data_IF_010087768296
#
_entry.id   IF_010087768296
#
_cell.length_a   1.000
_cell.length_b   1.000
_cell.length_c   1.000
_cell.angle_alpha   90.00
_cell.angle_beta   90.00
_cell.angle_gamma   90.00
#
_symmetry.space_group_name_H-M   'P 1'
#
loop_
_entity.id
_entity.type
_entity.pdbx_description
1 polymer ?
#
# COMPACT_ATOMS: atom_id res chain seq x y z
N UNK A 1 1.42 1.27 -21.07
CA UNK A 1 2.42 0.07 -19.58
C UNK A 1 2.95 -1.08 -19.56
N UNK A 2 2.82 -1.69 -20.70
CA UNK A 2 3.66 -2.94 -21.20
C UNK A 2 4.97 -2.52 -21.87
N UNK A 3 5.13 -1.39 -22.56
CA UNK A 3 6.80 -1.06 -22.67
C UNK A 3 7.21 -0.97 -21.70
N UNK A 4 6.66 -0.11 -20.78
CA UNK A 4 7.18 0.39 -19.44
C UNK A 4 8.08 -0.92 -18.53
N UNK A 5 7.14 -2.03 -18.57
CA UNK A 5 7.43 -3.18 -17.82
C UNK A 5 8.99 -4.18 -18.15
N UNK A 6 8.81 -3.68 -19.84
CA UNK A 6 9.95 -4.13 -20.63
C UNK A 6 11.27 -3.19 -20.27
N UNK A 7 11.09 -1.69 -20.48
CA UNK A 7 12.52 -1.15 -20.59
C UNK A 7 13.15 -1.26 -18.83
N UNK A 8 12.25 -1.23 -17.45
CA UNK A 8 12.75 -1.58 -16.50
C UNK A 8 13.06 -3.27 -16.42
N UNK A 9 12.93 -4.13 -16.91
CA UNK A 9 13.02 -5.31 -16.71
C UNK A 9 12.14 -5.75 -15.97
N UNK A 10 11.28 -5.80 -15.90
CA UNK A 10 10.08 -5.91 -14.23
C UNK A 10 10.06 -7.52 -15.18
N UNK A 11 10.21 -8.24 -14.18
CA UNK A 11 9.48 -9.91 -13.84
C UNK A 11 8.85 -10.30 -13.47
N UNK A 12 7.71 -10.86 -14.26
CA UNK A 12 6.49 -11.20 -14.32
C UNK A 12 5.95 -12.53 -13.94
N UNK A 13 4.93 -13.27 -13.29
CA UNK A 13 4.24 -14.19 -13.02
C UNK A 13 2.83 -14.39 -13.32
N UNK A 14 2.58 -15.00 -14.17
CA UNK A 14 1.83 -15.97 -14.91
C UNK A 14 1.60 -14.79 -16.49
N UNK A 15 0.39 -14.80 -16.80
CA UNK A 15 -0.04 -13.84 -17.80
C UNK A 15 -0.97 -12.76 -17.59
N UNK A 16 -1.53 -12.21 -18.70
CA UNK A 16 -2.40 -11.25 -18.59
C UNK A 16 -3.75 -11.27 -18.06
N UNK A 17 -4.31 -10.89 -17.36
CA UNK A 17 -6.02 -11.48 -16.70
C UNK A 17 -6.45 -10.99 -17.71
N UNK A 18 -8.17 -11.22 -17.54
CA UNK A 18 -8.98 -10.91 -18.41
C UNK A 18 -9.58 -9.55 -18.14
N UNK A 19 -8.75 -8.69 -16.76
CA UNK A 19 -9.32 -7.50 -16.42
C UNK A 19 -7.97 -6.54 -17.01
N UNK A 20 -6.87 -7.38 -17.75
CA UNK A 20 -5.88 -6.38 -18.32
C UNK A 20 -4.44 -6.45 -17.35
N UNK A 21 -4.49 -7.23 -16.02
CA UNK A 21 -4.03 -7.18 -15.12
C UNK A 21 -2.55 -8.30 -14.74
N UNK A 22 -1.16 -7.76 -14.53
CA UNK A 22 -0.59 -8.53 -14.78
C UNK A 22 0.22 -8.54 -13.25
N UNK A 23 0.58 -9.40 -12.84
CA UNK A 23 1.61 -9.49 -11.26
C UNK A 23 3.12 -9.39 -12.02
N UNK A 24 3.33 -8.27 -10.58
CA UNK A 24 5.16 -7.98 -11.05
C UNK A 24 5.34 -7.87 -10.19
N UNK A 25 7.24 -8.85 -10.32
CA UNK A 25 7.71 -8.54 -8.67
C UNK A 25 8.10 -7.39 -8.53
N UNK A 26 7.98 -7.28 -7.12
CA UNK A 26 8.45 -5.65 -6.45
C UNK A 26 9.61 -5.55 -6.40
N UNK A 27 10.37 -4.75 -7.17
CA UNK A 27 11.95 -4.20 -7.42
C UNK A 27 12.64 -3.76 -5.69
N UNK A 28 11.84 -3.78 -4.47
CA UNK A 28 12.23 -3.42 -3.64
C UNK A 28 12.43 -4.77 -2.55
N UNK A 29 12.57 -6.06 -4.00
CA UNK A 29 13.18 -7.20 -3.29
C UNK A 29 12.23 -8.30 -1.79
N UNK A 30 12.35 -7.32 -0.79
CA UNK A 30 11.44 -7.78 0.17
C UNK A 30 10.55 -7.39 0.84
N UNK A 31 9.22 -7.37 1.02
CA UNK A 31 8.11 -6.50 1.26
C UNK A 31 7.53 -7.32 2.72
N UNK A 32 8.32 -6.85 3.76
CA UNK A 32 7.85 -7.43 5.13
C UNK A 32 9.14 -8.35 5.37
N UNK A 33 8.19 -9.48 6.47
CA UNK A 33 8.80 -10.21 6.91
C UNK A 33 8.88 -11.61 6.17
N UNK A 34 8.81 -11.64 4.75
CA UNK A 34 8.74 -12.70 4.12
C UNK A 34 10.02 -13.20 3.39
N UNK A 35 10.49 -14.24 3.50
CA UNK A 35 11.62 -14.76 2.34
C UNK A 35 11.24 -14.91 0.90
N UNK A 36 10.40 -14.83 0.50
CA UNK A 36 9.99 -15.28 -0.77
C UNK A 36 9.79 -13.98 -1.66
N UNK A 37 9.69 -14.21 -2.80
CA UNK A 37 9.46 -12.78 -3.82
C UNK A 37 8.05 -12.36 -3.44
N UNK A 38 7.77 -10.54 -3.38
CA UNK A 38 6.65 -10.17 -3.34
C UNK A 38 6.08 -9.87 -4.55
N UNK A 39 4.60 -9.93 -5.12
CA UNK A 39 4.49 -9.47 -5.96
C UNK A 39 2.97 -8.38 -6.11
N UNK A 40 3.19 -7.59 -6.80
CA UNK A 40 1.94 -6.41 -7.00
C UNK A 40 0.87 -6.63 -8.30
N UNK A 41 -0.47 -6.07 -8.65
CA UNK A 41 -0.80 -6.23 -9.11
C UNK A 41 -0.45 -4.90 -10.29
N UNK A 42 -0.62 -4.55 -11.77
CA UNK A 42 -0.10 -3.87 -12.71
C UNK A 42 -1.35 -3.97 -13.54
N UNK A 43 -2.11 -3.00 -13.91
CA UNK A 43 -3.23 -2.97 -14.76
C UNK A 43 -2.46 -2.13 -16.21
N UNK A 44 -2.47 -2.67 -17.48
CA UNK A 44 -2.13 -2.36 -18.27
C UNK A 44 -2.74 -1.77 -19.02
N UNK A 45 -4.36 -1.60 -18.98
CA UNK A 45 -4.61 -1.29 -20.02
C UNK A 45 -5.08 0.44 -19.23
N UNK A 46 -4.65 0.30 -17.69
CA UNK A 46 -5.42 1.67 -17.23
C UNK A 46 -4.22 2.40 -17.02
N UNK A 47 -2.78 1.66 -16.79
CA UNK A 47 -1.37 2.39 -16.77
C UNK A 47 -1.50 2.54 -15.10
N UNK A 48 -1.79 1.49 -14.55
CA UNK A 48 -2.09 2.10 -13.24
C UNK A 48 -1.89 0.71 -12.69
N UNK A 49 -0.69 0.37 -11.12
CA UNK A 49 -0.30 -0.37 -10.02
C UNK A 49 -0.46 -0.38 -8.93
N UNK A 50 -0.96 -1.15 -8.29
CA UNK A 50 -1.13 -1.75 -6.59
C UNK A 50 -0.37 -2.46 -6.08
N UNK A 51 -0.08 -2.04 -5.00
CA UNK A 51 0.91 -2.74 -4.15
C UNK A 51 -0.17 -3.17 -2.89
N UNK A 52 -0.14 -4.12 -2.73
CA UNK A 52 -1.25 -4.53 -0.84
C UNK A 52 -0.28 -5.12 0.02
N UNK A 53 1.36 -4.87 -0.87
CA UNK A 53 2.22 -5.61 1.08
C UNK A 53 2.62 -4.32 1.44
N UNK A 54 2.25 -4.01 1.93
CA UNK A 54 3.00 -2.96 2.68
C UNK A 54 4.43 -2.94 3.44
N UNK A 55 5.16 -2.48 2.55
CA UNK A 55 6.94 -2.36 2.44
C UNK A 55 7.05 -0.63 2.78
N UNK A 56 7.63 -0.14 4.05
CA UNK A 56 7.81 0.80 4.19
C UNK A 56 8.70 1.47 3.45
N UNK A 57 8.39 2.64 2.22
CA UNK A 57 9.00 3.23 1.07
C UNK A 57 8.39 2.73 0.07
N UNK A 58 7.72 1.78 -0.03
CA UNK A 58 6.91 1.56 -1.23
C UNK A 58 5.56 2.59 -1.25
N UNK A 59 5.59 3.37 -2.40
CA UNK A 59 4.23 3.54 -2.88
C UNK A 59 2.97 2.58 -3.15
N UNK A 60 2.51 2.71 -2.26
CA UNK A 60 1.47 1.55 -2.51
C UNK A 60 0.69 1.64 -3.99
N UNK A 61 0.39 2.43 -4.85
CA UNK A 61 -0.10 2.85 -6.13
C UNK A 61 0.27 3.68 -6.78
N UNK A 62 0.54 3.58 -7.80
CA UNK A 62 0.79 4.84 -9.25
C UNK A 62 0.30 4.56 -10.02
N UNK A 63 0.49 5.85 -11.05
CA UNK A 63 0.84 5.39 -12.76
C UNK A 63 1.82 5.07 -13.10
N UNK A 64 2.45 4.75 -14.80
CA UNK A 64 3.16 4.89 -15.24
C UNK A 64 4.48 5.27 -14.84
N UNK A 65 4.39 6.65 -14.72
CA UNK A 65 5.85 7.47 -13.98
C UNK A 65 6.60 7.24 -12.94
N UNK A 66 5.02 6.79 -11.72
CA UNK A 66 5.49 5.63 -10.25
C UNK A 66 6.17 4.91 -10.24
N UNK A 67 5.29 3.76 -11.16
CA UNK A 67 5.72 2.86 -11.66
C UNK A 67 7.71 2.64 -12.40
N UNK A 68 7.42 3.79 -13.33
CA UNK A 68 9.36 3.85 -14.06
C UNK A 68 10.16 4.39 -12.44
N UNK A 69 9.60 5.10 -11.59
CA UNK A 69 10.52 5.74 -10.73
C UNK A 69 10.73 4.66 -9.44
N UNK A 70 10.03 3.69 -9.60
CA UNK A 70 9.75 2.72 -8.02
C UNK A 70 11.21 1.84 -8.91
N UNK A 71 11.46 1.49 -10.09
CA UNK A 71 12.11 0.43 -10.80
C UNK A 71 13.57 1.29 -10.71
N UNK A 72 13.43 2.12 -10.94
CA UNK A 72 14.75 3.01 -11.32
C UNK A 72 15.32 4.06 -9.99
N UNK A 73 14.70 3.76 -8.81
CA UNK A 73 15.08 4.59 -7.33
C UNK A 73 15.34 6.13 -7.96
N UNK A 74 14.00 6.53 -8.65
CA UNK A 74 13.95 7.97 -8.92
C UNK A 74 12.63 8.35 -7.82
N UNK A 75 13.00 9.53 -7.70
CA UNK A 75 11.80 10.69 -6.94
C UNK A 75 10.49 10.31 -7.65
N UNK A 76 9.42 10.36 -7.40
CA UNK A 76 8.50 10.57 -8.05
C UNK A 76 7.78 11.43 -7.74
N UNK A 77 8.05 12.42 -7.26
CA UNK A 77 7.77 13.79 -6.89
C UNK A 77 8.53 14.53 -8.12
N UNK A 78 9.75 14.64 -8.47
CA UNK A 78 9.98 14.96 -9.52
C UNK A 78 10.01 15.15 -10.59
N UNK A 79 8.91 15.71 -11.09
CA UNK A 79 7.63 14.77 -12.23
C UNK A 79 8.63 15.08 -13.38
N UNK A 80 9.32 16.24 -13.53
CA UNK A 80 9.57 16.61 -15.15
C UNK A 80 11.03 15.84 -15.21
N UNK A 81 11.86 15.95 -14.64
CA UNK A 81 13.32 14.31 -14.35
C UNK A 81 12.53 13.33 -14.55
N UNK A 82 11.60 12.38 -13.75
CA UNK A 82 11.13 11.29 -14.27
C UNK A 82 10.42 11.32 -15.48
N UNK A 83 9.77 12.03 -16.22
CA UNK A 83 9.14 12.08 -17.61
C UNK A 83 10.06 11.75 -18.33
N UNK A 84 11.03 12.86 -18.04
CA UNK A 84 12.53 12.82 -19.48
C UNK A 84 13.25 11.83 -19.45
N UNK A 85 13.13 11.16 -18.16
CA UNK A 85 14.09 9.62 -17.76
C UNK A 85 13.20 8.86 -18.25
N UNK A 86 11.74 8.29 -18.05
CA UNK A 86 11.45 7.90 -18.93
C UNK A 86 11.11 7.45 -20.57
N UNK A 87 11.09 9.21 -21.51
CA UNK A 87 10.88 8.95 -22.24
C UNK A 87 12.34 8.98 -23.01
N UNK A 88 13.79 8.78 -22.55
CA UNK A 88 14.46 8.25 -22.77
C UNK A 88 15.02 7.05 -22.84
N UNK A 89 14.22 6.13 -21.77
CA UNK A 89 14.84 5.01 -21.33
C UNK A 89 13.52 4.19 -22.17
N UNK A 90 12.69 4.82 -22.93
CA UNK A 90 11.65 4.24 -24.03
C UNK A 90 11.88 4.30 -25.40
N UNK A 91 12.90 5.19 -25.52
CA UNK A 91 14.02 5.76 -26.66
C UNK A 91 15.48 5.25 -26.78
N UNK A 92 15.35 4.13 -25.74
CA UNK A 92 16.81 3.24 -25.89
C UNK A 92 18.06 3.80 -25.27
N UNK A 93 18.01 4.90 -24.49
CA UNK A 93 18.83 5.24 -23.81
C UNK A 93 18.70 5.08 -22.14
N UNK A 94 20.13 5.30 -21.89
CA UNK A 94 20.19 4.63 -20.59
C UNK A 94 20.31 5.71 -19.57
N UNK A 95 19.16 4.75 -18.48
CA UNK A 95 18.82 5.83 -16.97
C UNK A 95 20.08 5.62 -16.09
N UNK A 96 20.14 7.13 -16.18
CA UNK A 96 20.98 7.41 -14.98
C UNK A 96 20.17 6.92 -13.77
N UNK A 97 20.15 6.20 -13.07
CA UNK A 97 19.58 6.16 -11.69
C UNK A 97 20.49 6.59 -10.93
N UNK A 98 19.76 7.78 -9.88
CA UNK A 98 20.79 8.17 -9.28
C UNK A 98 20.94 7.75 -7.33
N UNK A 99 19.54 6.78 -7.53
CA UNK A 99 19.68 7.11 -6.33
C UNK A 99 19.12 5.49 -5.92
N UNK A 100 20.29 4.89 -5.55
CA UNK A 100 19.73 3.39 -4.92
C UNK A 100 18.82 3.49 -3.69
N UNK A 101 17.99 3.16 -3.58
CA UNK A 101 16.62 3.06 -2.75
C UNK A 101 17.21 2.08 -1.77
N UNK A 102 17.99 2.22 -0.69
CA UNK A 102 18.48 1.57 0.41
C UNK A 102 16.80 1.46 0.90
N UNK A 103 16.51 0.37 0.96
CA UNK A 103 15.25 0.15 2.28
C UNK A 103 15.74 0.56 3.76
N UNK A 104 15.20 1.85 4.19
CA UNK A 104 15.64 1.99 5.36
C UNK A 104 14.46 1.76 6.32
N UNK A 105 14.83 0.41 7.16
CA UNK A 105 13.63 0.18 8.46
C UNK A 105 13.35 1.08 8.96
N UNK A 106 11.87 1.81 8.83
CA UNK A 106 11.43 2.71 9.78
C UNK A 106 11.86 2.11 11.15
N UNK A 107 12.25 3.37 11.81
CA UNK A 107 13.12 3.17 13.43
C UNK A 107 11.50 2.27 13.72
N UNK A 108 12.35 1.31 14.40
CA UNK A 108 11.49 0.35 15.12
C UNK A 108 10.81 1.26 16.33
N UNK A 109 9.83 1.67 16.27
CA UNK A 109 8.85 2.31 17.25
C UNK A 109 8.54 1.56 18.61
N UNK A 110 8.67 1.38 19.42
CA UNK A 110 8.89 0.28 20.67
C UNK A 110 7.55 0.09 20.92
N UNK A 111 7.26 -0.89 19.89
CA UNK A 111 5.69 -1.14 20.31
C UNK A 111 5.56 -1.71 21.81
N UNK A 112 4.81 -0.59 22.67
CA UNK A 112 4.18 -1.37 23.77
C UNK A 112 3.75 -2.45 23.51
N UNK A 113 3.66 -3.18 24.89
CA UNK A 113 2.74 -4.76 24.92
C UNK A 113 1.54 -4.66 24.87
N UNK A 114 1.24 -5.66 24.59
CA UNK A 114 -0.18 -5.92 24.28
C UNK A 114 -1.23 -5.56 25.03
N UNK A 115 -0.80 -5.70 26.65
CA UNK A 115 -1.58 -5.45 27.55
C UNK A 115 -1.63 -3.89 27.83
N UNK A 116 -0.31 -3.08 27.51
CA UNK A 116 -0.28 -1.17 27.43
C UNK A 116 -1.11 -1.13 26.23
N UNK A 117 -1.18 -1.93 25.19
CA UNK A 117 -2.02 -1.42 24.35
C UNK A 117 -3.97 -1.37 24.40
N UNK A 118 -3.68 -2.29 25.00
CA UNK A 118 -5.37 -2.65 25.51
C UNK A 118 -6.04 -1.87 26.97
N UNK A 119 -4.78 -1.83 27.36
CA UNK A 119 -5.00 -0.44 28.61
C UNK A 119 -5.60 1.26 28.40
N UNK A 120 -4.87 1.00 26.69
CA UNK A 120 -5.01 2.72 26.12
C UNK A 120 -6.17 2.57 25.11
N UNK A 121 -6.79 1.59 24.33
CA UNK A 121 -7.49 1.07 24.22
C UNK A 121 -9.06 1.01 24.74
N UNK A 122 -9.04 0.57 26.07
CA UNK A 122 -10.08 0.76 26.59
C UNK A 122 -10.03 2.09 27.45
N UNK A 123 -9.32 2.55 27.41
CA UNK A 123 -9.21 3.70 28.48
C UNK A 123 -10.45 4.75 27.07
N UNK A 124 -9.62 4.17 25.76
CA UNK A 124 -10.65 5.21 24.88
C UNK A 124 -11.92 5.20 24.63
N UNK A 125 -12.65 3.40 24.52
CA UNK A 125 -13.30 3.40 24.17
C UNK A 125 -14.32 3.21 25.41
N UNK A 126 -13.75 3.42 26.83
CA UNK A 126 -14.56 4.09 27.96
C UNK A 126 -15.14 5.63 27.99
N UNK A 127 -14.18 6.50 27.27
CA UNK A 127 -15.05 7.32 26.94
C UNK A 127 -15.77 8.18 26.35
N UNK A 128 -16.26 7.28 25.10
CA UNK A 128 -16.70 6.91 23.83
C UNK A 128 -18.18 6.18 24.07
N UNK A 129 -19.41 7.28 23.23
CA UNK A 129 -20.18 6.16 23.41
C UNK A 129 -20.99 6.14 22.32
N UNK A 130 -22.30 4.86 22.20
CA UNK A 130 -22.85 4.07 21.18
C UNK A 130 -23.97 5.49 20.73
N UNK A 131 -24.07 6.32 19.72
CA UNK A 131 -24.82 6.65 19.22
C UNK A 131 -26.43 5.80 19.39
N UNK A 132 -27.58 6.24 19.65
CA UNK A 132 -29.24 5.71 19.49
C UNK A 132 -29.13 4.79 17.92
N UNK A 133 -28.75 5.74 16.81
CA UNK A 133 -29.41 5.15 15.14
C UNK A 133 -28.05 3.95 15.52
N UNK A 134 -26.63 4.38 15.65
CA UNK A 134 -25.61 3.54 15.22
C UNK A 134 -26.05 2.17 16.11
N UNK A 135 -26.76 2.19 17.29
CA UNK A 135 -26.64 0.87 17.82
C UNK A 135 -28.16 0.32 17.09
N UNK A 136 -29.03 0.51 16.53
CA UNK A 136 -30.23 0.86 15.77
C UNK A 136 -29.68 0.10 14.46
N UNK A 137 -28.90 0.30 13.87
CA UNK A 137 -28.17 0.22 12.73
C UNK A 137 -27.80 -1.67 13.10
N UNK A 138 -26.96 -1.63 14.36
CA UNK A 138 -26.00 -2.83 14.58
C UNK A 138 -27.09 -4.60 14.87
N UNK A 139 -28.45 -3.40 15.54
CA UNK A 139 -29.91 -4.57 15.56
C UNK A 139 -30.23 -5.00 14.50
N UNK A 140 -30.00 -4.18 13.26
CA UNK A 140 -31.29 -4.22 12.02
C UNK A 140 -30.20 -5.23 11.44
N UNK A 141 -28.77 -5.36 11.56
CA UNK A 141 -27.78 -6.48 11.34
C UNK A 141 -27.91 -7.66 11.88
N UNK A 142 -28.40 -7.83 13.24
CA UNK A 142 -28.84 -9.25 13.75
C UNK A 142 -28.08 -9.30 14.82
N UNK A 143 -27.11 -8.09 15.67
CA UNK A 143 -26.46 -8.52 16.88
C UNK A 143 -27.51 -8.10 17.47
N UNK A 144 -27.47 -8.91 18.56
CA UNK A 144 -28.22 -8.50 19.92
C UNK A 144 -27.20 -7.37 20.91
N UNK A 145 -28.54 -6.56 21.97
CA UNK A 145 -27.81 -5.74 22.73
C UNK A 145 -26.35 -6.22 23.82
N UNK A 146 -26.63 -7.71 23.99
CA UNK A 146 -25.52 -8.39 24.54
C UNK A 146 -23.98 -8.08 24.05
N UNK A 147 -24.50 -8.55 22.78
CA UNK A 147 -23.24 -8.77 21.85
C UNK A 147 -22.21 -6.93 21.23
N UNK A 148 -23.32 -6.25 21.10
CA UNK A 148 -23.11 -4.61 20.91
C UNK A 148 -21.77 -4.43 22.56
N UNK A 149 -22.91 -4.66 23.32
CA UNK A 149 -22.17 -4.00 24.85
C UNK A 149 -20.76 -5.29 25.02
N UNK A 150 -20.77 -6.43 24.99
CA UNK A 150 -20.02 -6.97 25.34
C UNK A 150 -18.44 -6.81 24.13
N UNK A 151 -18.89 -6.69 22.95
CA UNK A 151 -17.71 -6.16 21.95
C UNK A 151 -17.45 -4.93 21.92
N UNK A 152 -17.99 -4.27 23.17
CA UNK A 152 -17.37 -2.29 23.29
C UNK A 152 -17.75 -1.56 21.70
N UNK A 153 -18.73 -1.76 21.81
CA UNK A 153 -19.48 -0.74 19.70
C UNK A 153 -19.26 0.48 20.59
N UNK A 154 -18.66 1.37 19.37
CA UNK A 154 -18.85 2.64 19.95
C UNK A 154 -18.69 4.12 19.32
N UNK A 155 -19.47 5.15 18.92
CA UNK A 155 -19.73 6.13 17.51
C UNK A 155 -18.43 6.66 18.19
N UNK A 156 -18.01 6.71 16.87
CA UNK A 156 -16.35 8.24 16.18
C UNK A 156 -16.82 9.53 16.65
N UNK A 157 -16.57 10.16 17.42
CA UNK A 157 -17.16 11.85 17.51
C UNK A 157 -16.97 12.00 15.89
N UNK A 158 -17.80 13.40 15.51
CA UNK A 158 -17.72 13.75 14.34
C UNK A 158 -16.33 14.83 13.84
N UNK A 159 -15.82 15.30 15.10
CA UNK A 159 -14.46 15.80 14.75
C UNK A 159 -13.61 15.41 16.47
N UNK A 160 -12.24 15.14 15.85
CA UNK A 160 -11.34 15.11 17.11
C UNK A 160 -10.57 15.59 17.36
#
# INVERSE_FOLDING_TARGET
MEAVLGVVGAKTRGGVSRTGEIEVQCPMGVCGHKKKPVYFSVNLERGQYNCFHCCSGCPYSGGIVDLFCLFNGLDPKKRQEANKALANALNGKPVESRVTLKYQPEPTVDVKSDEELDKVYRAVLNKLTLKPEHRNNLLKRGLTNEVIDKCLYRSVPERW
#
